data_IF_971372531518
#
_entry.id   IF_971372531518
#
_cell.length_a   1.000
_cell.length_b   1.000
_cell.length_c   1.000
_cell.angle_alpha   90.00
_cell.angle_beta   90.00
_cell.angle_gamma   90.00
#
_symmetry.space_group_name_H-M   'P 1'
#
loop_
_entity.id
_entity.type
_entity.pdbx_description
1 polymer ?
#
# COMPACT_ATOMS: atom_id res chain seq x y z
N UNK A 1 -2.30 20.13 -7.02
CA UNK A 1 -1.64 18.79 -6.70
C UNK A 1 -0.19 18.15 -7.84
N UNK A 2 0.78 18.07 -7.65
CA UNK A 2 1.82 18.05 -8.95
C UNK A 2 1.82 16.20 -9.14
N UNK A 3 2.46 16.03 -10.29
CA UNK A 3 2.50 14.91 -10.94
C UNK A 3 2.55 13.57 -9.80
N UNK A 4 3.77 13.62 -8.81
CA UNK A 4 4.33 12.89 -7.87
C UNK A 4 2.67 12.74 -6.91
N UNK A 5 2.31 13.69 -6.09
CA UNK A 5 1.39 13.30 -5.62
C UNK A 5 0.38 12.68 -6.26
N UNK A 6 -0.25 12.91 -7.54
CA UNK A 6 -1.38 12.27 -8.41
C UNK A 6 -0.82 10.53 -8.00
N UNK A 7 0.54 10.03 -8.46
CA UNK A 7 0.80 9.01 -8.06
C UNK A 7 0.39 8.13 -7.05
N UNK A 8 0.83 8.83 -5.80
CA UNK A 8 0.84 8.25 -4.64
C UNK A 8 -0.64 8.34 -4.21
N UNK A 9 -1.51 9.37 -4.60
CA UNK A 9 -2.83 8.98 -4.75
C UNK A 9 -3.77 8.28 -5.02
N UNK A 10 -2.84 7.98 -6.26
CA UNK A 10 -3.54 6.04 -7.10
C UNK A 10 -3.04 5.40 -6.53
N UNK A 11 -2.04 5.08 -6.18
CA UNK A 11 -1.24 3.57 -5.30
C UNK A 11 -1.90 3.88 -4.01
N UNK A 12 -1.73 4.71 -3.02
CA UNK A 12 -2.50 4.31 -2.14
C UNK A 12 -3.74 3.84 -1.96
N UNK A 13 -5.01 4.47 -2.77
CA UNK A 13 -6.24 3.97 -3.16
C UNK A 13 -6.19 2.59 -3.73
N UNK A 14 -5.32 2.03 -4.42
CA UNK A 14 -5.30 0.87 -4.99
C UNK A 14 -4.89 -0.66 -3.75
N UNK A 15 -3.37 0.03 -3.51
CA UNK A 15 -3.20 -0.80 -1.93
C UNK A 15 -4.98 -0.86 -1.20
N UNK A 16 -4.94 0.07 -0.64
CA UNK A 16 -6.08 -0.42 0.35
C UNK A 16 -7.92 -0.89 -0.40
N UNK A 17 -7.76 -0.55 -2.13
CA UNK A 17 -8.86 -1.63 -2.49
C UNK A 17 -8.34 -3.38 -2.66
N UNK A 18 -7.14 -3.39 -2.31
CA UNK A 18 -6.78 -5.07 -2.42
C UNK A 18 -7.11 -5.67 -0.94
N UNK A 19 -6.69 -4.45 0.45
CA UNK A 19 -6.42 -4.84 1.46
C UNK A 19 -8.72 -5.16 1.97
N UNK A 20 -9.24 -4.02 1.50
CA UNK A 20 -10.49 -4.57 1.82
C UNK A 20 -11.27 -6.13 1.98
N UNK A 21 -11.03 -6.36 0.52
CA UNK A 21 -11.79 -7.89 0.75
C UNK A 21 -10.86 -8.98 1.22
N UNK A 22 -9.82 -8.29 2.03
CA UNK A 22 -9.10 -9.64 2.75
C UNK A 22 -9.40 -9.49 4.63
N UNK A 23 -10.40 -8.48 4.57
CA UNK A 23 -10.83 -8.37 5.67
C UNK A 23 -12.05 -8.63 6.08
N UNK A 24 -12.67 -9.58 5.43
CA UNK A 24 -13.92 -10.24 5.52
C UNK A 24 -15.24 -8.94 5.65
N UNK A 25 -14.90 -7.89 5.69
CA UNK A 25 -16.10 -6.74 5.75
C UNK A 25 -16.96 -7.02 4.36
N UNK A 26 -17.33 -7.35 4.01
CA UNK A 26 -18.28 -7.47 2.95
C UNK A 26 -19.51 -9.42 2.83
N UNK A 27 -18.40 -10.17 2.85
CA UNK A 27 -19.24 -11.70 3.01
C UNK A 27 -20.01 -12.00 3.96
N UNK A 28 -21.02 -12.33 3.76
CA UNK A 28 -22.24 -12.80 4.25
C UNK A 28 -21.71 -14.19 5.33
N UNK A 29 -20.78 -14.77 4.89
CA UNK A 29 -20.77 -16.33 4.71
C UNK A 29 -19.29 -16.41 6.10
N UNK A 30 -18.44 -15.38 6.33
CA UNK A 30 -17.34 -15.88 6.55
C UNK A 30 -17.25 -15.32 8.14
N UNK A 31 -17.01 -16.35 9.14
CA UNK A 31 -17.09 -16.71 10.42
C UNK A 31 -15.66 -15.63 11.20
N UNK A 32 -15.65 -15.09 12.10
CA UNK A 32 -15.16 -13.88 12.85
C UNK A 32 -13.64 -14.75 12.70
N UNK A 33 -13.44 -15.94 13.07
CA UNK A 33 -11.77 -16.40 13.09
C UNK A 33 -11.85 -16.82 11.70
N UNK A 34 -12.17 -16.95 10.98
CA UNK A 34 -12.04 -16.79 9.33
C UNK A 34 -11.05 -15.50 9.01
N UNK A 35 -11.72 -14.44 9.45
CA UNK A 35 -11.79 -13.40 9.31
C UNK A 35 -10.21 -12.93 10.16
N UNK A 36 -10.29 -13.37 11.38
CA UNK A 36 -8.76 -13.38 11.99
C UNK A 36 -7.90 -14.01 11.76
N UNK A 37 -7.71 -15.24 11.02
CA UNK A 37 -6.60 -16.21 10.17
C UNK A 37 -6.62 -15.26 9.02
N UNK A 38 -7.38 -14.63 8.19
CA UNK A 38 -7.17 -13.67 7.22
C UNK A 38 -6.10 -12.26 7.43
N UNK A 39 -6.91 -12.06 8.41
CA UNK A 39 -5.75 -10.50 9.34
C UNK A 39 -4.32 -10.89 9.44
N UNK A 40 -4.14 -11.88 9.86
CA UNK A 40 -2.62 -12.42 10.37
C UNK A 40 -2.19 -12.53 9.36
N UNK A 41 -2.85 -13.77 8.11
CA UNK A 41 -2.10 -14.11 7.28
C UNK A 41 -1.63 -12.92 6.35
N UNK A 42 -2.37 -11.54 6.33
CA UNK A 42 -1.94 -10.41 5.09
C UNK A 42 -1.51 -9.26 5.98
N UNK A 43 -1.01 -9.37 7.35
CA UNK A 43 -0.55 -8.58 8.61
C UNK A 43 0.09 -7.72 8.01
N UNK A 44 1.91 -8.41 6.84
CA UNK A 44 2.61 -7.80 6.32
C UNK A 44 1.80 -6.63 5.07
N UNK A 45 0.95 -6.59 4.35
CA UNK A 45 0.31 -6.19 3.44
C UNK A 45 -0.12 -4.90 4.51
N UNK A 46 -0.93 -4.89 5.75
CA UNK A 46 -1.19 -3.59 6.32
C UNK A 46 0.16 -2.87 6.52
N UNK A 47 1.42 -3.59 7.01
CA UNK A 47 2.28 -2.98 7.63
C UNK A 47 3.21 -1.70 6.25
N UNK A 48 2.58 -2.31 5.40
CA UNK A 48 3.60 -1.61 3.99
C UNK A 48 2.43 -0.84 4.04
N UNK A 49 1.48 -0.98 3.84
CA UNK A 49 0.19 0.55 3.30
C UNK A 49 0.16 1.41 4.29
N UNK A 50 0.53 1.72 5.76
CA UNK A 50 0.55 1.97 6.68
C UNK A 50 2.03 2.47 6.78
N UNK A 51 2.61 1.70 6.62
CA UNK A 51 4.35 2.90 6.44
C UNK A 51 4.62 3.63 4.76
N UNK A 52 3.27 3.36 4.16
CA UNK A 52 3.23 4.26 2.89
C UNK A 52 2.58 5.51 3.07
N UNK A 53 1.05 5.28 3.75
CA UNK A 53 0.64 6.44 3.97
C UNK A 53 1.29 7.45 5.44
N UNK A 54 2.05 6.99 6.15
CA UNK A 54 2.75 7.44 6.99
C UNK A 54 4.24 8.95 6.08
N UNK A 55 4.61 7.90 5.49
CA UNK A 55 5.83 8.88 4.45
C UNK A 55 4.78 9.76 3.33
N UNK A 56 3.97 9.35 3.19
CA UNK A 56 2.82 10.35 2.69
C UNK A 56 2.63 11.40 2.82
N UNK A 57 2.67 11.34 3.86
CA UNK A 57 1.86 12.40 5.21
C UNK A 57 3.40 13.16 5.10
N UNK A 58 4.25 13.11 5.41
CA UNK A 58 5.35 13.76 5.34
C UNK A 58 6.08 13.55 3.98
N UNK A 59 5.43 13.63 3.19
CA UNK A 59 5.19 14.17 1.59
C UNK A 59 4.54 15.36 0.92
N UNK A 60 3.69 15.52 1.78
CA UNK A 60 2.23 16.37 1.35
C UNK A 60 2.43 17.53 2.00
N UNK A 61 3.45 17.99 3.18
CA UNK A 61 3.76 19.27 3.64
C UNK A 61 4.38 20.06 2.84
N UNK A 62 4.18 21.39 2.56
CA UNK A 62 4.92 22.44 2.19
C UNK A 62 5.96 22.73 2.03
N UNK A 63 6.94 22.48 3.51
CA UNK A 63 8.27 23.03 3.91
C UNK A 63 8.85 22.11 4.44
N UNK A 64 9.77 21.32 3.36
CA UNK A 64 10.78 20.52 3.96
C UNK A 64 12.12 20.49 2.87
N UNK A 65 13.13 19.99 3.88
CA UNK A 65 14.35 19.87 3.39
C UNK A 65 14.60 18.65 2.06
N UNK A 66 15.38 18.68 1.11
CA UNK A 66 15.18 17.75 0.14
C UNK A 66 16.21 16.60 0.63
N UNK A 67 16.70 16.77 2.18
CA UNK A 67 17.10 15.51 2.65
C UNK A 67 15.77 14.32 3.23
N UNK A 68 14.67 15.55 3.43
CA UNK A 68 13.44 15.08 3.94
C UNK A 68 12.85 14.49 3.28
N UNK A 69 12.63 15.16 1.73
CA UNK A 69 11.93 14.37 0.48
C UNK A 69 12.61 12.80 0.15
N UNK A 70 13.77 13.37 0.28
CA UNK A 70 14.91 11.75 -0.36
C UNK A 70 13.83 10.59 0.69
N UNK A 71 14.55 10.89 1.87
CA UNK A 71 14.64 10.07 2.63
C UNK A 71 12.59 9.18 2.90
N UNK A 72 11.45 10.31 3.10
CA UNK A 72 10.48 9.60 3.05
C UNK A 72 9.97 9.34 1.41
N UNK A 73 10.75 9.80 0.41
CA UNK A 73 10.35 9.39 -0.88
C UNK A 73 10.77 7.95 -1.36
N UNK A 74 11.82 7.52 -0.30
CA UNK A 74 12.18 6.40 -0.82
C UNK A 74 11.33 5.09 0.20
N UNK A 75 11.30 5.38 1.72
CA UNK A 75 10.48 4.88 2.50
C UNK A 75 9.43 4.61 1.58
N UNK A 76 8.62 5.91 1.29
CA UNK A 76 7.17 5.36 0.43
C UNK A 76 7.41 4.52 -1.02
N UNK A 77 8.30 4.41 -1.63
CA UNK A 77 8.85 4.03 -2.94
C UNK A 77 9.02 1.91 -2.05
N UNK A 78 9.58 1.92 -1.56
CA UNK A 78 10.41 0.84 -0.99
C UNK A 78 8.87 -0.24 -0.06
N UNK A 79 7.68 1.11 0.52
CA UNK A 79 6.76 0.13 1.28
C UNK A 79 5.69 -0.30 -0.05
N UNK A 80 5.65 0.54 -1.23
CA UNK A 80 4.54 0.27 -2.42
C UNK A 80 5.38 -0.81 -3.22
N UNK A 81 6.16 -1.10 -3.43
CA UNK A 81 6.92 -2.30 -3.94
C UNK A 81 6.68 -3.71 -3.25
N UNK A 82 7.56 -3.70 -1.88
CA UNK A 82 7.54 -4.70 -1.48
C UNK A 82 5.73 -4.75 -0.79
N UNK A 83 4.41 -4.07 -0.92
CA UNK A 83 3.19 -4.37 -0.44
C UNK A 83 2.81 -5.56 -2.36
N UNK A 84 3.64 -5.01 -3.64
CA UNK A 84 3.15 -5.84 -4.49
C UNK A 84 3.57 -7.00 -4.61
N UNK A 85 4.91 -7.17 -4.37
CA UNK A 85 5.68 -8.13 -4.36
C UNK A 85 5.09 -9.04 -3.54
N UNK A 86 4.59 -9.03 -2.09
CA UNK A 86 4.01 -9.66 -1.20
C UNK A 86 2.53 -10.05 -1.80
N UNK A 87 2.06 -8.84 -2.30
CA UNK A 87 0.64 -9.27 -2.79
C UNK A 87 0.21 -10.41 -3.64
N UNK A 88 1.35 -10.18 -4.48
CA UNK A 88 1.81 -11.38 -5.54
C UNK A 88 1.81 -12.60 -4.81
N UNK A 89 2.92 -12.56 -4.54
CA UNK A 89 3.53 -14.12 -3.80
C UNK A 89 2.53 -14.74 -2.85
N UNK A 90 1.60 -14.24 -2.45
CA UNK A 90 0.71 -14.44 -1.31
C UNK A 90 -0.46 -15.20 -1.48
N UNK A 91 -0.87 -14.36 -3.41
CA UNK A 91 -1.68 -15.03 -4.36
C UNK A 91 -2.26 -15.84 -4.94
N UNK A 92 -0.64 -15.35 -6.02
CA UNK A 92 -0.46 -16.33 -7.04
C UNK A 92 0.70 -17.10 -6.81
N UNK A 93 1.48 -17.01 -6.03
CA UNK A 93 2.82 -17.77 -5.22
C UNK A 93 4.00 -17.25 -6.68
N UNK A 94 3.46 -15.92 -7.24
CA UNK A 94 4.93 -15.39 -8.13
C UNK A 94 4.20 -13.58 -8.01
N UNK A 95 5.87 -12.91 -7.72
CA UNK A 95 5.37 -11.51 -6.71
C UNK A 95 4.77 -10.52 -8.30
N UNK A 96 4.01 -9.72 -7.83
CA UNK A 96 3.77 -8.67 -8.62
C UNK A 96 4.19 -7.31 -8.76
N UNK A 97 3.98 -6.81 -9.95
CA UNK A 97 4.98 -5.45 -10.21
C UNK A 97 3.80 -4.48 -9.65
N UNK A 98 4.75 -3.36 -9.09
CA UNK A 98 4.00 -2.13 -9.09
C UNK A 98 3.52 -1.64 -10.52
N UNK A 99 1.89 -1.73 -10.56
CA UNK A 99 1.76 -1.01 -11.60
C UNK A 99 2.15 0.95 -12.04
N UNK A 100 2.53 0.33 -13.29
CA UNK A 100 2.88 1.62 -14.23
C UNK A 100 1.76 2.57 -14.51
N UNK A 101 2.20 3.71 -13.84
CA UNK A 101 0.69 4.83 -14.15
C UNK A 101 1.37 6.00 -15.43
N UNK A 102 1.06 5.48 -16.65
CA UNK A 102 2.28 6.73 -17.97
C UNK A 102 1.01 7.89 -17.85
N UNK A 103 -0.47 8.27 -17.37
CA UNK A 103 -1.63 8.80 -17.97
C UNK A 103 -1.82 9.89 -16.48
N UNK A 104 -1.06 10.01 -15.92
CA UNK A 104 -0.54 11.35 -14.56
C UNK A 104 0.11 12.58 -14.67
#
# INVERSE_FOLDING_TARGET
>A
MNKKEKIRAFELNDMASKIVPLTGLGSKTQTTIDIGKSWIAHEPLLGYLQTALNANVWLSGNDKSEETIEFYGERYNTAVEEFYEYLGEAFSGEPKKRPVVDWL
#
